data_IF_990394956831
#
_entry.id   IF_990394956831
#
_cell.length_a   1.000
_cell.length_b   1.000
_cell.length_c   1.000
_cell.angle_alpha   90.00
_cell.angle_beta   90.00
_cell.angle_gamma   90.00
#
_symmetry.space_group_name_H-M   'P 1'
#
loop_
_entity.id
_entity.type
_entity.pdbx_description
1 polymer ?
#
# COMPACT_ATOMS: atom_id res chain seq x y z
N UNK A 1 8.04 7.59 -0.55
CA UNK A 1 6.91 8.16 0.41
C UNK A 1 6.20 9.60 0.04
N UNK A 2 5.05 9.34 -0.97
CA UNK A 2 4.55 10.87 -1.45
C UNK A 2 3.19 10.95 -0.58
N UNK A 3 2.78 12.67 -0.41
CA UNK A 3 1.66 13.11 0.04
C UNK A 3 0.61 13.49 -0.29
N UNK A 4 -0.07 13.62 -0.54
CA UNK A 4 -1.54 14.02 -1.47
C UNK A 4 -2.37 14.31 -0.39
N UNK A 5 -3.20 15.62 -0.69
CA UNK A 5 -4.08 15.99 0.09
C UNK A 5 -5.36 16.62 -0.88
N UNK A 6 -6.27 16.53 0.01
CA UNK A 6 -7.87 16.53 -0.66
C UNK A 6 -8.82 16.87 1.13
N UNK A 7 -8.66 18.16 0.94
CA UNK A 7 -9.27 18.66 2.03
C UNK A 7 -10.50 18.30 2.65
N UNK A 8 -10.91 17.56 3.70
CA UNK A 8 -9.94 17.72 4.81
C UNK A 8 -9.12 16.61 5.24
N UNK A 9 -9.11 15.49 4.37
CA UNK A 9 -8.06 14.05 4.12
C UNK A 9 -6.37 14.77 3.54
N UNK A 10 -5.95 14.33 4.31
CA UNK A 10 -4.46 14.11 3.81
C UNK A 10 -3.79 12.49 4.09
N UNK A 11 -3.70 12.23 2.81
CA UNK A 11 -3.28 10.30 2.25
C UNK A 11 -0.78 10.17 2.35
N UNK A 12 -0.50 9.62 2.85
CA UNK A 12 0.77 9.30 2.75
C UNK A 12 0.82 7.98 1.49
N UNK A 13 1.15 7.62 0.75
CA UNK A 13 1.35 6.84 -0.09
C UNK A 13 3.26 6.43 -0.59
N UNK A 14 2.35 5.05 -1.27
CA UNK A 14 3.89 4.83 -1.80
C UNK A 14 3.07 4.22 -3.47
N UNK A 15 4.01 4.19 -4.28
CA UNK A 15 3.47 4.23 -5.84
C UNK A 15 4.29 2.92 -5.98
N UNK A 16 3.55 2.24 -6.82
CA UNK A 16 4.30 0.61 -7.07
C UNK A 16 4.61 0.64 -8.55
N UNK A 17 5.72 0.40 -8.88
CA UNK A 17 6.38 0.06 -10.28
C UNK A 17 7.35 -1.05 -10.14
N UNK A 18 8.10 -1.11 -9.82
CA UNK A 18 8.99 -1.99 -9.62
C UNK A 18 9.91 -2.41 -8.47
N UNK A 19 9.73 -1.53 -7.41
CA UNK A 19 10.61 -1.66 -6.37
C UNK A 19 10.55 -2.35 -5.24
N UNK A 20 11.32 -3.42 -4.77
CA UNK A 20 11.14 -4.28 -3.94
C UNK A 20 11.58 -3.60 -2.38
N UNK A 21 12.26 -2.83 -2.74
CA UNK A 21 13.03 -2.17 -1.06
C UNK A 21 12.28 -1.32 -0.91
N UNK A 22 11.69 -0.17 -1.33
CA UNK A 22 10.44 0.48 -0.66
C UNK A 22 9.45 -0.12 0.15
N UNK A 23 8.87 -1.38 -0.85
CA UNK A 23 7.90 -2.13 -0.75
C UNK A 23 7.87 -2.65 0.80
N UNK A 24 9.68 -3.82 0.81
CA UNK A 24 9.67 -4.17 2.16
C UNK A 24 10.22 -3.21 3.21
N UNK A 25 10.53 -1.66 2.93
CA UNK A 25 10.66 -0.93 4.27
C UNK A 25 9.66 -0.73 4.36
N UNK A 26 8.76 -0.20 3.82
CA UNK A 26 7.30 0.61 3.82
C UNK A 26 6.57 -0.71 4.89
N UNK A 27 6.14 -1.87 4.69
CA UNK A 27 5.48 -3.06 5.32
C UNK A 27 6.36 -3.55 6.53
N UNK A 28 8.05 -2.94 6.64
CA UNK A 28 8.93 -3.45 7.74
C UNK A 28 8.36 -2.26 8.96
N UNK A 29 8.85 -1.29 8.42
CA UNK A 29 8.74 0.17 9.42
C UNK A 29 6.65 0.03 9.56
N UNK A 30 5.50 -0.61 9.25
CA UNK A 30 4.59 -0.29 9.65
C UNK A 30 3.99 -1.73 10.31
N UNK A 31 4.85 -3.23 9.77
CA UNK A 31 4.88 -4.11 11.05
C UNK A 31 4.85 -3.89 12.25
N UNK A 32 6.29 -3.15 12.71
CA UNK A 32 7.05 -2.30 13.31
C UNK A 32 6.78 -1.74 14.57
N UNK A 33 5.64 -0.52 14.06
CA UNK A 33 5.28 0.81 14.36
C UNK A 33 3.59 0.43 15.29
N UNK A 34 2.85 -0.46 14.52
CA UNK A 34 1.38 -1.02 14.55
C UNK A 34 1.53 -2.16 15.04
N UNK A 35 2.06 -3.29 15.42
CA UNK A 35 2.19 -4.13 16.22
C UNK A 35 1.80 -5.38 14.69
N UNK A 36 1.89 -5.20 13.36
CA UNK A 36 0.63 -6.03 12.42
C UNK A 36 2.09 -7.10 12.19
N UNK A 37 1.19 -8.17 11.11
CA UNK A 37 2.39 -8.82 10.58
C UNK A 37 1.51 -8.78 8.87
N UNK A 38 1.95 -8.05 8.64
CA UNK A 38 2.06 -8.12 6.60
C UNK A 38 3.35 -8.61 6.29
N UNK A 39 2.82 -9.46 5.04
CA UNK A 39 3.99 -10.65 4.48
C UNK A 39 3.58 -9.84 2.82
N UNK A 40 4.73 -9.81 1.39
CA UNK A 40 4.81 -9.63 0.65
C UNK A 40 4.84 -10.55 -0.53
N UNK A 41 4.51 -10.58 -1.17
CA UNK A 41 5.53 -10.91 -2.33
C UNK A 41 5.22 -10.56 -3.88
N UNK A 42 5.78 -10.63 -4.92
CA UNK A 42 5.85 -10.09 -6.28
C UNK A 42 5.43 -11.17 -6.94
N UNK A 43 4.12 -10.82 -8.03
CA UNK A 43 3.67 -11.59 -8.65
C UNK A 43 3.61 -11.15 -10.10
N UNK A 44 3.01 -11.71 -10.76
CA UNK A 44 2.41 -11.65 -12.29
C UNK A 44 1.10 -11.87 -12.79
N UNK A 45 0.07 -10.91 -12.95
CA UNK A 45 -0.94 -10.94 -13.03
C UNK A 45 -1.09 -10.47 -15.02
N UNK A 46 -1.70 -11.66 -15.86
CA UNK A 46 -1.96 -11.50 -17.25
C UNK A 46 -0.35 -10.91 -18.22
N UNK A 47 0.66 -10.77 -17.55
CA UNK A 47 2.41 -10.48 -18.13
C UNK A 47 2.35 -9.16 -16.87
N UNK A 48 1.08 -8.15 -16.54
CA UNK A 48 1.42 -7.30 -15.82
C UNK A 48 2.48 -7.20 -14.73
N UNK A 49 3.30 -6.61 -14.19
CA UNK A 49 3.52 -6.95 -12.36
C UNK A 49 2.41 -6.69 -11.23
N UNK A 50 2.67 -7.43 -10.50
CA UNK A 50 1.25 -7.03 -9.30
C UNK A 50 2.51 -7.66 -7.87
N UNK A 51 1.81 -6.85 -7.03
CA UNK A 51 2.17 -6.46 -5.54
C UNK A 51 1.04 -7.32 -5.24
N UNK A 52 1.44 -8.70 -4.14
CA UNK A 52 0.39 -9.34 -3.25
C UNK A 52 1.09 -9.06 -1.61
N UNK A 53 0.06 -8.42 -1.19
CA UNK A 53 0.24 -8.29 0.71
C UNK A 53 -0.53 -9.25 0.92
N UNK A 54 -0.33 -9.98 2.10
CA UNK A 54 -1.09 -10.79 3.29
C UNK A 54 -0.89 -10.40 4.55
N UNK A 55 -2.03 -10.20 4.86
CA UNK A 55 -2.35 -9.96 6.50
C UNK A 55 -3.04 -11.04 6.99
N UNK A 56 -2.33 -11.45 8.22
CA UNK A 56 -2.49 -12.82 9.12
C UNK A 56 -4.04 -11.91 10.11
N UNK A 57 -5.16 -13.07 9.50
CA UNK A 57 -6.18 -12.36 10.82
C UNK A 57 -6.37 -13.70 11.71
N UNK A 58 -5.80 -12.92 12.95
CA UNK A 58 -5.90 -14.15 14.28
C UNK A 58 -7.28 -14.74 14.43
N UNK A 59 -8.43 -14.21 14.26
CA UNK A 59 -9.77 -14.29 14.53
C UNK A 59 -10.15 -15.48 13.49
N UNK A 60 -9.39 -16.03 12.57
CA UNK A 60 -9.70 -17.22 11.91
C UNK A 60 -8.66 -18.24 11.13
N UNK A 61 -7.57 -17.95 11.49
CA UNK A 61 -6.62 -18.63 10.61
C UNK A 61 -6.63 -18.24 9.55
N UNK A 62 -7.29 -17.24 8.57
CA UNK A 62 -7.48 -16.98 7.26
C UNK A 62 -6.47 -15.36 7.14
N UNK A 63 -5.95 -16.11 5.45
CA UNK A 63 -4.99 -14.18 5.97
C UNK A 63 -6.26 -13.93 4.19
N UNK A 64 -6.02 -12.00 4.97
CA UNK A 64 -6.57 -11.50 3.83
C UNK A 64 -5.46 -11.05 3.01
N UNK A 65 -5.55 -11.20 1.48
CA UNK A 65 -5.06 -10.82 0.62
C UNK A 65 -5.33 -9.44 0.06
N UNK A 66 -4.29 -8.44 0.01
CA UNK A 66 -4.24 -6.99 -0.69
C UNK A 66 -3.61 -7.25 -2.30
N UNK A 67 -4.29 -6.55 -2.96
CA UNK A 67 -3.67 -7.20 -4.59
C UNK A 67 -3.09 -5.70 -5.02
N UNK A 68 -2.31 -5.01 -5.77
CA UNK A 68 -1.96 -3.83 -6.05
C UNK A 68 -1.28 -3.79 -7.26
N UNK A 69 -2.15 -3.47 -7.98
CA UNK A 69 -1.58 -3.19 -9.84
C UNK A 69 -0.30 -2.16 -10.16
N UNK A 70 0.49 -2.50 -11.34
CA UNK A 70 1.59 -1.92 -11.26
C UNK A 70 1.09 -0.21 -11.80
N UNK A 71 1.52 0.62 -10.81
CA UNK A 71 1.23 1.87 -11.27
C UNK A 71 0.48 2.42 -9.56
N UNK A 72 -0.26 1.70 -9.41
CA UNK A 72 -1.23 1.87 -7.94
C UNK A 72 -0.44 2.09 -7.22
N UNK A 73 -0.80 2.96 -5.81
CA UNK A 73 -0.50 3.19 -4.38
C UNK A 73 -1.16 2.17 -3.71
N UNK A 74 0.07 2.27 -2.51
CA UNK A 74 -0.33 1.52 -1.42
C UNK A 74 0.09 2.77 0.23
N UNK A 75 -1.14 2.91 0.74
CA UNK A 75 -1.14 3.37 1.73
C UNK A 75 -1.41 3.12 3.20
N UNK A 76 -1.34 3.54 4.00
CA UNK A 76 -1.75 2.94 5.46
C UNK A 76 -2.82 4.35 5.94
N UNK A 77 -3.37 3.91 7.03
CA UNK A 77 -4.48 4.59 8.09
C UNK A 77 -3.10 5.01 9.38
N UNK A 78 -3.86 5.22 10.48
CA UNK A 78 -3.92 5.57 11.94
C UNK A 78 -3.41 4.45 12.81
N UNK A 79 -3.78 3.63 11.92
CA UNK A 79 -3.74 2.17 12.67
C UNK A 79 -2.95 1.05 12.37
N UNK A 80 -2.42 1.94 11.51
CA UNK A 80 -1.64 0.51 10.13
C UNK A 80 -2.10 -0.26 9.20
N UNK A 81 -3.31 -0.06 8.96
CA UNK A 81 -4.25 -0.98 8.10
C UNK A 81 -3.69 -0.81 6.94
N UNK A 82 -2.90 -1.66 5.99
CA UNK A 82 -3.15 -0.89 4.42
C UNK A 82 -4.35 -0.84 3.27
N UNK A 83 -3.68 0.23 2.71
CA UNK A 83 -4.83 0.54 1.90
C UNK A 83 -4.40 0.89 0.60
N UNK A 84 -5.19 0.37 -0.63
CA UNK A 84 -4.92 0.16 -1.65
C UNK A 84 -5.78 1.63 -2.32
N UNK A 85 -4.71 2.65 -3.18
CA UNK A 85 -5.47 3.60 -4.16
C UNK A 85 -4.98 3.30 -5.84
N UNK A 86 -6.19 3.10 -6.76
CA UNK A 86 -5.89 3.89 -7.99
C UNK A 86 -5.32 4.58 -8.49
N UNK A 87 -4.71 4.83 -9.17
CA UNK A 87 -3.13 6.03 -9.91
C UNK A 87 -4.62 7.15 -10.18
N UNK A 88 -5.90 6.34 -11.08
CA UNK A 88 -6.71 7.57 -11.36
C UNK A 88 -7.48 8.45 -10.09
N UNK A 89 -7.86 7.75 -9.30
CA UNK A 89 -8.57 8.35 -8.15
C UNK A 89 -7.58 9.04 -7.38
N UNK A 90 -6.51 9.06 -6.99
CA UNK A 90 -5.13 9.83 -6.69
C UNK A 90 -5.21 10.88 -7.16
N UNK A 91 -4.89 10.62 -8.64
CA UNK A 91 -4.69 12.02 -9.54
C UNK A 91 -6.04 12.76 -10.07
N UNK A 92 -7.33 12.34 -9.85
CA UNK A 92 -8.26 13.04 -10.22
C UNK A 92 -8.90 13.81 -8.75
N UNK A 93 -8.64 12.80 -7.67
CA UNK A 93 -9.42 13.39 -6.18
C UNK A 93 -7.99 14.49 -5.44
N UNK A 94 -7.17 14.42 -5.57
CA UNK A 94 -5.79 14.22 -5.10
C UNK A 94 -4.69 14.98 -5.59
N UNK A 95 -4.29 16.37 -4.61
CA UNK A 95 -3.32 17.13 -5.18
C UNK A 95 -2.12 16.59 -4.67
N UNK A 96 -1.25 16.45 -5.38
CA UNK A 96 0.41 16.10 -4.76
C UNK A 96 1.32 17.09 -3.66
N UNK A 97 1.22 16.77 -2.82
CA UNK A 97 2.31 17.71 -1.56
C UNK A 97 3.67 18.13 -2.24
N UNK A 98 4.19 18.36 -2.90
CA UNK A 98 5.47 19.21 -3.13
C UNK A 98 6.18 19.02 -1.91
N UNK A 99 7.35 18.56 -1.44
CA UNK A 99 8.15 19.28 0.04
C UNK A 99 8.99 19.99 -0.66
#
# INVERSE_FOLDING_TARGET
MQKFRHKPTEIIVQRFYNNNGEVDKFLTENNETYCREYEWRFGKVKGSPLLQIREHCPEGGVYRNIEVEHGDYIGRDEYGNITTYLQDEIEEFYNEVKE
#
